data_IF_545666687647
#
_entry.id   IF_545666687647
#
_cell.length_a   1.000
_cell.length_b   1.000
_cell.length_c   1.000
_cell.angle_alpha   90.00
_cell.angle_beta   90.00
_cell.angle_gamma   90.00
#
_symmetry.space_group_name_H-M   'P 1'
#
loop_
_entity.id
_entity.type
_entity.pdbx_description
1 polymer ?
#
# COMPACT_ATOMS: atom_id res chain seq x y z
N UNK A 1 -5.55 -15.39 -10.02
CA UNK A 1 -5.70 -14.35 -9.29
C UNK A 1 -4.69 -14.79 -7.44
N UNK A 2 -4.48 -13.85 -7.50
CA UNK A 2 -3.94 -14.19 -5.79
C UNK A 2 -3.80 -12.14 -5.04
N UNK A 3 -3.96 -12.41 -4.02
CA UNK A 3 -4.13 -11.55 -2.95
C UNK A 3 -2.95 -11.64 -2.26
N UNK A 4 -2.02 -10.56 -2.39
CA UNK A 4 -0.32 -11.01 -1.95
C UNK A 4 -0.32 -9.94 -0.38
N UNK A 5 -0.23 -10.43 0.87
CA UNK A 5 0.30 -9.49 1.64
C UNK A 5 1.51 -8.48 1.79
N UNK A 6 1.51 -7.65 1.56
CA UNK A 6 2.90 -6.68 1.84
C UNK A 6 3.88 -6.77 2.98
N UNK A 7 3.25 -7.07 3.91
CA UNK A 7 3.56 -7.64 5.51
C UNK A 7 4.38 -8.77 5.04
N UNK A 8 4.66 -9.34 4.46
CA UNK A 8 5.12 -11.25 4.16
C UNK A 8 5.94 -10.89 2.77
N UNK A 9 5.39 -10.06 2.04
CA UNK A 9 6.11 -9.99 0.38
C UNK A 9 6.64 -8.94 0.01
N UNK A 10 7.69 -8.43 0.97
CA UNK A 10 8.47 -6.70 0.37
C UNK A 10 9.28 -7.06 -1.13
N UNK A 11 9.41 -7.85 -1.54
CA UNK A 11 9.25 -7.97 -3.13
C UNK A 11 8.44 -7.04 -3.84
N UNK A 12 7.26 -7.08 -3.30
CA UNK A 12 6.06 -6.35 -3.97
C UNK A 12 5.85 -4.98 -3.12
N UNK A 13 6.63 -4.58 -2.59
CA UNK A 13 6.75 -3.24 -2.26
C UNK A 13 6.54 -1.90 -3.41
N UNK A 14 7.67 -1.82 -3.93
CA UNK A 14 7.57 -1.02 -5.09
C UNK A 14 6.55 -1.00 -6.07
N UNK A 15 5.65 -2.38 -6.52
CA UNK A 15 4.94 -2.01 -7.30
C UNK A 15 3.58 -1.46 -6.64
N UNK A 16 3.82 -1.77 -5.52
CA UNK A 16 2.63 -1.67 -4.65
C UNK A 16 2.58 -0.06 -4.61
N UNK A 17 3.58 0.55 -3.92
CA UNK A 17 3.78 1.89 -4.04
C UNK A 17 3.29 2.79 -4.98
N UNK A 18 3.89 2.40 -6.47
CA UNK A 18 3.53 2.48 -7.54
C UNK A 18 1.67 2.46 -8.31
N UNK A 19 1.14 1.79 -7.62
CA UNK A 19 0.36 1.43 -7.39
C UNK A 19 -0.69 2.39 -6.87
N UNK A 20 -0.26 2.31 -6.09
CA UNK A 20 -1.39 3.08 -4.74
C UNK A 20 -1.14 4.74 -5.34
N UNK A 21 -0.12 5.10 -5.83
CA UNK A 21 0.47 6.19 -5.79
C UNK A 21 0.13 6.52 -7.35
N UNK A 22 -0.33 5.71 -8.56
CA UNK A 22 -1.13 5.88 -9.69
C UNK A 22 -2.94 6.39 -9.11
N UNK A 23 -2.91 5.73 -8.59
CA UNK A 23 -4.76 5.14 -7.79
C UNK A 23 -5.49 6.98 -7.11
N UNK A 24 -4.54 6.99 -5.76
CA UNK A 24 -4.62 7.65 -4.81
C UNK A 24 -3.72 9.12 -4.67
N UNK A 25 -2.65 9.23 -4.73
CA UNK A 25 -1.46 10.48 -4.93
C UNK A 25 -1.59 11.49 -5.91
N UNK A 26 -1.61 12.52 -4.95
CA UNK A 26 -1.37 13.70 -5.51
C UNK A 26 0.31 13.72 -5.59
N UNK A 27 0.75 15.11 -6.37
CA UNK A 27 2.08 15.47 -6.41
C UNK A 27 2.55 15.61 -4.60
N UNK A 28 2.05 15.92 -3.87
CA UNK A 28 2.12 16.67 -2.67
C UNK A 28 2.39 15.39 -1.98
N UNK A 29 1.21 14.45 -1.73
CA UNK A 29 1.34 13.48 -1.71
C UNK A 29 1.89 11.73 -1.59
N UNK A 30 2.44 12.45 -2.78
CA UNK A 30 3.52 11.12 -3.53
C UNK A 30 4.49 10.63 -2.50
N UNK A 31 5.15 11.24 -1.90
CA UNK A 31 6.17 10.96 -0.52
C UNK A 31 5.42 10.16 -0.01
N UNK A 32 4.28 11.10 1.33
CA UNK A 32 3.68 10.22 1.72
C UNK A 32 3.50 8.41 1.72
N UNK A 33 2.79 8.55 0.68
CA UNK A 33 2.39 6.88 0.10
C UNK A 33 3.59 6.21 0.44
N UNK A 34 4.65 6.70 -0.46
CA UNK A 34 6.40 5.87 -0.21
C UNK A 34 6.34 5.74 1.14
N UNK A 35 7.03 6.45 1.82
CA UNK A 35 7.25 6.34 3.50
C UNK A 35 6.28 5.54 4.57
N UNK A 36 4.55 5.63 4.01
CA UNK A 36 3.79 4.88 4.71
C UNK A 36 4.22 3.71 4.12
N UNK A 37 3.98 3.20 3.22
CA UNK A 37 3.91 1.96 2.63
C UNK A 37 5.22 1.20 3.25
N UNK A 38 6.72 1.73 3.14
CA UNK A 38 8.23 1.22 3.67
C UNK A 38 8.02 1.07 4.97
N UNK A 39 7.38 2.08 6.16
CA UNK A 39 7.52 1.72 7.21
C UNK A 39 6.14 1.08 7.67
N UNK A 40 5.40 0.56 7.14
CA UNK A 40 4.07 -0.38 7.25
C UNK A 40 4.71 -1.78 7.63
N UNK A 41 5.46 -2.17 6.35
CA UNK A 41 5.92 -3.61 6.59
C UNK A 41 7.24 -3.85 7.69
N UNK A 42 7.63 -3.00 8.70
CA UNK A 42 8.40 -3.56 9.68
C UNK A 42 7.78 -2.72 10.61
N UNK A 43 6.28 -2.40 10.99
CA UNK A 43 5.79 -1.95 11.94
C UNK A 43 5.79 -3.18 12.67
N UNK A 44 5.39 -2.90 13.99
CA UNK A 44 5.42 -3.70 15.31
C UNK A 44 3.68 -3.71 15.51
N UNK A 45 2.80 -3.09 15.43
CA UNK A 45 1.69 -2.74 15.46
C UNK A 45 0.92 -3.36 14.11
N UNK A 46 -0.52 -4.29 14.58
CA UNK A 46 -1.49 -5.06 13.61
C UNK A 46 -1.72 -3.72 12.56
N UNK A 47 -0.93 -2.64 12.35
CA UNK A 47 -1.82 -1.74 11.16
C UNK A 47 -0.89 -0.81 10.96
N UNK A 48 -1.12 0.16 9.70
CA UNK A 48 -1.60 -0.43 8.40
C UNK A 48 -1.42 -1.52 7.97
N UNK A 49 -2.04 -2.20 7.46
CA UNK A 49 -2.07 -3.28 6.12
C UNK A 49 -2.04 -3.30 5.16
N UNK A 50 -0.89 -3.40 4.05
CA UNK A 50 -1.52 -3.70 2.58
C UNK A 50 -1.77 -4.89 1.96
N UNK A 51 -2.29 -4.85 1.05
CA UNK A 51 -3.16 -6.04 -0.07
C UNK A 51 -2.53 -5.58 -1.17
N UNK A 52 -2.26 -6.79 -2.42
CA UNK A 52 -2.57 -6.70 -3.60
C UNK A 52 -3.37 -7.74 -3.72
N UNK A 53 -4.16 -7.04 -5.63
CA UNK A 53 -4.76 -8.09 -6.25
C UNK A 53 -3.92 -8.23 -7.43
N UNK A 54 -3.04 -9.69 -7.43
CA UNK A 54 -2.16 -9.71 -9.03
C UNK A 54 -3.51 -10.88 -9.62
N UNK A 55 -3.34 -10.81 -11.10
CA UNK A 55 -3.58 -11.83 -11.99
C UNK A 55 -2.21 -12.10 -12.82
N UNK A 56 -1.58 -13.33 -12.73
CA UNK A 56 -0.33 -13.20 -13.40
C UNK A 56 1.05 -12.20 -13.19
N UNK A 57 1.05 -11.55 -14.09
CA UNK A 57 2.45 -10.83 -13.77
C UNK A 57 1.68 -8.95 -13.50
N UNK A 58 0.05 -9.03 -13.49
CA UNK A 58 -0.49 -7.78 -13.71
C UNK A 58 -0.95 -7.83 -12.03
N UNK A 59 -0.93 -6.54 -11.59
CA UNK A 59 -1.70 -5.51 -10.31
C UNK A 59 -2.82 -5.75 -11.03
N UNK A 60 -4.11 -5.48 -10.06
CA UNK A 60 -5.49 -5.81 -10.94
C UNK A 60 -6.38 -4.87 -9.76
N UNK A 61 -5.85 -5.18 -8.66
CA UNK A 61 -6.58 -4.14 -7.13
C UNK A 61 -5.65 -4.26 -6.08
N UNK A 62 -5.61 -3.31 -5.12
CA UNK A 62 -5.11 -2.77 -4.17
C UNK A 62 -6.34 -2.45 -2.60
N UNK A 63 -5.84 -3.01 -1.80
CA UNK A 63 -7.00 -2.99 -0.66
C UNK A 63 -5.58 -2.16 0.59
N UNK A 64 -6.12 -1.49 1.30
CA UNK A 64 -5.23 -0.91 1.99
C UNK A 64 -6.58 -1.12 3.56
N UNK A 65 -5.71 -1.57 5.03
CA UNK A 65 -6.36 -1.72 6.04
C UNK A 65 -5.55 -0.32 6.57
N UNK A 66 -6.33 0.92 6.75
CA UNK A 66 -5.64 1.88 7.55
C UNK A 66 -6.50 2.00 9.42
N UNK A 67 -5.98 2.62 10.37
CA UNK A 67 -6.58 2.97 11.39
C UNK A 67 -7.44 4.44 11.00
N UNK A 68 -8.61 4.76 11.49
CA UNK A 68 -9.66 5.45 11.26
C UNK A 68 -8.72 6.98 11.31
N UNK A 69 -7.96 7.22 12.08
CA UNK A 69 -7.34 8.36 12.71
C UNK A 69 -6.17 8.66 11.65
N UNK A 70 -5.90 7.93 10.16
CA UNK A 70 -4.73 8.07 9.31
C UNK A 70 -6.00 8.11 8.42
N UNK A 71 -6.91 8.19 8.10
CA UNK A 71 -8.21 8.56 6.59
C UNK A 71 -8.04 10.18 6.42
N UNK A 72 -7.64 10.94 7.69
CA UNK A 72 -7.37 12.13 7.07
C UNK A 72 -6.32 12.57 5.92
N UNK A 73 -5.21 11.56 5.23
CA UNK A 73 -4.93 11.84 3.94
C UNK A 73 -5.38 11.71 3.08
N UNK A 74 -6.70 11.35 2.93
CA UNK A 74 -7.68 11.35 1.99
C UNK A 74 -8.66 12.66 1.46
N UNK A 75 -8.79 13.69 2.39
CA UNK A 75 -9.53 14.39 2.25
C UNK A 75 -8.67 15.53 1.57
#
# INVERSE_FOLDING_TARGET
MEVISLRYSSEYLDRAIAYFQDKWATEETMLVYDDCLRNSIDAVNSLPQWYLLIDGNRVIGGQAEIPVHLLKFES
#
